data_IF_590684390301
#
_entry.id   IF_590684390301
#
_cell.length_a   1.000
_cell.length_b   1.000
_cell.length_c   1.000
_cell.angle_alpha   90.00
_cell.angle_beta   90.00
_cell.angle_gamma   90.00
#
_symmetry.space_group_name_H-M   'P 1'
#
loop_
_entity.id
_entity.type
_entity.pdbx_description
1 polymer ?
#
# COMPACT_ATOMS: atom_id res chain seq x y z
N UNK A 1 20.95 10.91 8.52
CA UNK A 1 20.23 9.62 7.63
C UNK A 1 19.03 10.74 6.67
N UNK A 2 18.18 11.50 7.19
CA UNK A 2 17.26 12.33 6.39
C UNK A 2 17.79 12.95 5.14
N UNK A 3 18.92 13.86 5.82
CA UNK A 3 19.73 14.91 4.80
C UNK A 3 20.32 13.99 3.98
N UNK A 4 20.63 12.48 4.03
CA UNK A 4 21.52 11.65 3.23
C UNK A 4 20.48 11.24 1.98
N UNK A 5 19.53 10.84 2.79
CA UNK A 5 18.16 10.80 1.57
C UNK A 5 17.61 11.75 0.81
N UNK A 6 17.63 12.85 0.95
CA UNK A 6 17.16 14.05 0.53
C UNK A 6 18.12 14.25 -0.30
N UNK A 7 19.69 14.28 -0.34
CA UNK A 7 20.56 13.94 -1.25
C UNK A 7 20.51 13.52 -2.20
N UNK A 8 20.14 12.56 -1.81
CA UNK A 8 20.32 11.15 -2.89
C UNK A 8 19.33 11.21 -3.70
N UNK A 9 17.78 11.25 -3.42
CA UNK A 9 17.12 11.89 -4.72
C UNK A 9 16.71 12.93 -5.12
N UNK A 10 17.84 14.17 -4.49
CA UNK A 10 17.77 15.30 -4.92
C UNK A 10 18.44 15.84 -5.72
N UNK A 11 19.67 15.10 -5.76
CA UNK A 11 21.07 15.33 -6.84
C UNK A 11 21.86 14.11 -6.92
N UNK A 12 21.66 12.80 -6.56
CA UNK A 12 22.80 12.05 -7.10
C UNK A 12 22.13 11.10 -8.21
N UNK A 13 20.65 11.00 -7.17
CA UNK A 13 20.06 9.81 -8.38
C UNK A 13 19.65 10.47 -9.85
N UNK A 14 19.87 9.98 -11.00
CA UNK A 14 19.18 10.97 -12.26
C UNK A 14 18.44 10.05 -13.02
N UNK A 15 17.94 8.55 -12.58
CA UNK A 15 17.64 7.52 -13.71
C UNK A 15 17.41 6.36 -12.95
N UNK A 16 16.11 5.46 -12.93
CA UNK A 16 15.67 4.25 -12.27
C UNK A 16 17.05 3.44 -12.60
N UNK A 17 17.98 3.98 -13.66
CA UNK A 17 18.99 2.93 -14.02
C UNK A 17 20.31 2.86 -13.30
N UNK A 18 20.08 3.44 -12.26
CA UNK A 18 21.34 4.20 -11.40
C UNK A 18 21.06 3.23 -10.28
N UNK A 19 19.93 2.41 -9.84
CA UNK A 19 19.71 1.54 -9.07
C UNK A 19 20.71 0.14 -8.67
N UNK A 20 21.03 -0.42 -8.00
CA UNK A 20 22.08 -1.39 -8.04
C UNK A 20 20.99 -2.65 -7.35
N UNK A 21 19.90 -2.81 -7.23
CA UNK A 21 18.97 -4.07 -6.83
C UNK A 21 17.44 -4.22 -7.41
N UNK A 22 17.32 -5.25 -7.70
CA UNK A 22 15.65 -5.04 -8.05
C UNK A 22 14.64 -4.67 -7.33
N UNK A 23 14.89 -3.63 -6.36
CA UNK A 23 13.89 -3.25 -5.02
C UNK A 23 13.26 -2.20 -5.73
N UNK A 24 13.81 -1.31 -6.53
CA UNK A 24 12.70 0.01 -7.18
C UNK A 24 12.62 -0.27 -8.72
N UNK A 25 12.81 -1.74 -9.02
CA UNK A 25 13.12 -1.60 -10.77
C UNK A 25 11.57 -2.60 -10.84
N UNK A 26 10.68 -2.55 -11.53
CA UNK A 26 9.59 -3.48 -12.11
C UNK A 26 8.75 -2.56 -12.74
N UNK A 27 8.92 -1.83 -14.03
CA UNK A 27 8.21 -1.26 -14.71
C UNK A 27 7.28 -2.25 -15.64
N UNK A 28 7.54 -3.29 -15.59
CA UNK A 28 6.56 -4.39 -15.86
C UNK A 28 5.32 -4.93 -15.36
N UNK A 29 5.26 -4.30 -14.39
CA UNK A 29 4.50 -5.15 -13.46
C UNK A 29 3.23 -4.26 -13.50
N UNK A 30 2.90 -3.17 -14.55
CA UNK A 30 1.82 -1.92 -14.37
C UNK A 30 0.46 -2.90 -15.02
N UNK A 31 -0.64 -2.89 -14.74
CA UNK A 31 -1.54 -3.57 -15.29
C UNK A 31 -1.79 -2.98 -16.49
N UNK A 32 -2.12 -3.32 -17.86
CA UNK A 32 -2.49 -3.57 -19.00
C UNK A 32 -3.31 -2.44 -19.07
N UNK A 33 -4.10 -1.84 -18.13
CA UNK A 33 -5.48 -1.01 -18.48
C UNK A 33 -4.50 0.13 -17.97
N UNK A 34 -3.80 0.33 -17.41
CA UNK A 34 -3.33 1.74 -16.46
C UNK A 34 -2.39 2.32 -17.58
N UNK A 35 -1.71 1.69 -18.34
CA UNK A 35 -0.72 1.77 -18.97
C UNK A 35 -1.31 3.19 -20.04
N UNK A 36 -2.36 3.22 -20.89
CA UNK A 36 -2.88 4.20 -21.33
C UNK A 36 -3.00 5.56 -20.80
N UNK A 37 -3.41 5.49 -18.88
CA UNK A 37 -3.66 6.78 -18.08
C UNK A 37 -1.50 7.16 -17.97
N UNK A 38 -0.82 6.45 -17.83
CA UNK A 38 0.84 6.62 -17.81
C UNK A 38 1.11 6.95 -18.87
N UNK A 39 0.84 6.85 -19.97
CA UNK A 39 0.52 7.38 -21.29
C UNK A 39 0.61 8.85 -21.92
N UNK A 40 -0.38 9.19 -20.47
CA UNK A 40 -0.93 11.03 -20.58
C UNK A 40 -0.06 11.42 -19.63
N UNK A 41 0.69 10.97 -18.64
CA UNK A 41 1.78 11.69 -17.94
C UNK A 41 2.63 12.66 -18.34
N UNK A 42 2.88 13.28 -18.20
CA UNK A 42 4.21 13.73 -18.66
C UNK A 42 5.37 13.14 -18.60
N UNK A 43 6.29 12.95 -20.12
CA UNK A 43 7.57 12.69 -20.03
C UNK A 43 8.27 12.24 -18.78
N UNK A 44 8.87 13.75 -18.53
CA UNK A 44 9.82 14.03 -17.42
C UNK A 44 9.33 13.80 -16.28
N UNK A 45 8.15 14.13 -15.64
CA UNK A 45 7.56 13.29 -14.65
C UNK A 45 7.65 12.05 -14.47
N UNK A 46 7.50 11.08 -15.17
CA UNK A 46 7.68 9.85 -15.90
C UNK A 46 8.97 9.07 -15.51
N UNK A 47 10.43 9.74 -15.88
CA UNK A 47 11.65 9.82 -15.85
C UNK A 47 12.39 9.86 -14.47
N UNK A 48 11.34 10.43 -14.15
CA UNK A 48 12.10 11.08 -12.28
C UNK A 48 11.55 10.03 -11.30
N UNK A 49 11.47 9.45 -11.92
CA UNK A 49 10.26 8.30 -10.88
C UNK A 49 11.29 6.67 -9.95
N UNK A 50 11.37 6.67 -9.00
CA UNK A 50 11.92 5.76 -8.45
C UNK A 50 10.87 4.48 -7.78
N UNK A 51 10.27 4.33 -7.66
CA UNK A 51 9.50 3.70 -6.87
C UNK A 51 9.45 1.96 -7.15
N UNK A 52 8.73 0.77 -6.03
CA UNK A 52 9.19 -0.18 -6.55
C UNK A 52 7.51 -0.85 -7.09
N UNK A 53 7.24 -0.36 -8.19
CA UNK A 53 6.01 -0.33 -8.73
C UNK A 53 5.07 0.89 -8.88
N UNK A 54 3.26 0.28 -8.79
CA UNK A 54 2.45 1.80 -8.92
C UNK A 54 1.50 1.13 -7.92
N UNK A 55 0.98 1.97 -7.46
CA UNK A 55 0.10 1.86 -5.74
C UNK A 55 -1.18 2.35 -6.25
N UNK A 56 -2.12 1.52 -6.64
CA UNK A 56 -3.57 1.91 -7.15
C UNK A 56 -4.39 0.92 -6.96
N UNK A 57 -5.08 1.19 -5.47
CA UNK A 57 -6.68 0.43 -5.01
C UNK A 57 -7.45 0.83 -5.93
N UNK A 58 -8.62 -0.11 -6.17
CA UNK A 58 -9.75 0.03 -6.76
C UNK A 58 -10.84 1.45 -6.03
N UNK A 59 -12.04 1.92 -6.77
CA UNK A 59 -12.80 2.79 -6.37
C UNK A 59 -12.61 3.69 -6.08
N UNK A 60 -12.10 4.60 -6.64
CA UNK A 60 -11.13 5.82 -6.43
C UNK A 60 -12.13 6.95 -6.84
N UNK A 61 -13.22 6.65 -8.09
CA UNK A 61 -13.63 7.72 -8.54
C UNK A 61 -14.56 8.94 -7.57
N UNK A 62 -14.05 10.18 -7.60
CA UNK A 62 -14.68 10.81 -6.29
C UNK A 62 -13.59 10.93 -5.10
N UNK A 63 -12.96 10.08 -4.78
CA UNK A 63 -12.33 9.91 -3.89
C UNK A 63 -11.23 10.94 -3.70
N UNK A 64 -11.27 11.75 -2.12
CA UNK A 64 -9.75 12.51 -1.82
C UNK A 64 -8.45 11.59 -1.68
N UNK A 65 -7.75 11.76 -2.21
CA UNK A 65 -6.08 10.79 -1.65
C UNK A 65 -5.14 11.77 -2.11
N UNK A 66 -4.07 11.42 -0.82
CA UNK A 66 -3.09 11.82 -0.45
C UNK A 66 -2.17 10.79 -0.62
N UNK A 67 -0.96 11.32 -1.43
CA UNK A 67 0.39 10.29 -1.69
C UNK A 67 1.59 10.55 -0.87
N UNK A 68 1.47 10.12 -0.09
CA UNK A 68 3.48 10.30 0.43
C UNK A 68 4.34 9.91 -0.05
N UNK A 69 5.54 10.79 -0.16
CA UNK A 69 6.23 10.59 -0.73
C UNK A 69 6.42 10.58 -2.39
N UNK A 70 5.61 11.85 -2.98
CA UNK A 70 4.66 11.72 -4.76
C UNK A 70 6.35 11.86 -5.42
N UNK A 71 7.46 12.78 -5.06
CA UNK A 71 8.45 13.05 -5.80
C UNK A 71 7.72 13.88 -6.84
N UNK A 72 8.43 13.50 -8.12
CA UNK A 72 8.04 14.47 -8.99
C UNK A 72 6.27 14.22 -9.80
N UNK A 73 5.61 13.08 -8.65
CA UNK A 73 4.17 13.24 -9.00
C UNK A 73 3.78 12.30 -10.28
N UNK A 74 4.97 11.12 -10.41
CA UNK A 74 3.76 10.26 -11.59
C UNK A 74 2.86 9.94 -10.69
N UNK A 75 2.94 9.33 -9.77
CA UNK A 75 1.49 8.69 -9.25
C UNK A 75 0.70 9.25 -8.52
N UNK A 76 0.54 10.95 -7.88
CA UNK A 76 -0.34 11.67 -8.47
C UNK A 76 -1.47 12.03 -9.35
N UNK A 77 -0.52 12.13 -10.81
CA UNK A 77 -0.86 12.70 -11.87
C UNK A 77 -1.70 11.15 -12.38
N UNK A 78 -1.45 9.71 -12.10
CA UNK A 78 -2.09 8.42 -12.63
C UNK A 78 -3.36 8.86 -11.65
N UNK A 79 -3.29 9.01 -10.35
CA UNK A 79 -4.41 8.72 -9.98
C UNK A 79 -5.12 9.86 -9.88
N UNK A 80 -5.24 11.29 -10.47
CA UNK A 80 -5.93 12.34 -10.45
C UNK A 80 -6.65 11.71 -11.70
N UNK A 81 -6.45 10.97 -12.66
CA UNK A 81 -7.37 10.32 -13.59
C UNK A 81 -8.24 9.36 -13.39
N UNK A 82 -8.08 8.73 -12.20
CA UNK A 82 -8.71 7.34 -11.90
C UNK A 82 -9.65 7.73 -10.71
N UNK A 83 -9.38 9.64 -10.05
CA UNK A 83 -10.45 9.84 -9.33
C UNK A 83 -11.37 10.97 -9.95
N UNK A 84 -10.54 11.72 -11.07
CA UNK A 84 -11.94 12.27 -11.71
C UNK A 84 -12.12 13.80 -11.42
N UNK A 85 -13.24 14.63 -11.82
CA UNK A 85 -13.08 15.77 -11.55
C UNK A 85 -13.55 15.87 -10.40
N UNK A 86 -13.91 15.17 -9.57
CA UNK A 86 -15.35 15.57 -8.53
C UNK A 86 -13.78 14.85 -7.36
N UNK A 87 -12.66 14.64 -7.21
CA UNK A 87 -11.72 13.94 -6.57
C UNK A 87 -10.75 14.88 -6.55
N UNK A 88 -9.96 14.51 -5.53
CA UNK A 88 -8.42 15.33 -5.39
C UNK A 88 -7.56 14.85 -5.06
N UNK A 89 -6.28 14.82 -5.54
CA UNK A 89 -4.89 14.01 -5.49
C UNK A 89 -4.20 15.35 -4.81
N UNK A 90 -3.68 15.00 -3.51
CA UNK A 90 -2.21 15.70 -2.86
C UNK A 90 -1.21 14.67 -2.87
N UNK A 91 -0.27 15.40 -3.82
CA UNK A 91 1.00 15.03 -3.35
C UNK A 91 1.79 15.52 -1.91
N UNK A 92 2.21 14.95 -1.28
CA UNK A 92 3.57 15.53 -0.14
C UNK A 92 5.12 14.96 -0.35
N UNK A 93 5.92 15.74 -0.80
CA UNK A 93 7.62 15.55 -0.92
C UNK A 93 8.21 16.26 -0.04
N UNK A 94 9.27 16.24 1.16
CA UNK A 94 10.45 17.22 1.63
C UNK A 94 11.50 17.57 0.13
N UNK A 95 11.44 17.17 -1.03
CA UNK A 95 12.51 17.69 -2.19
C UNK A 95 12.16 18.26 -2.86
N UNK A 96 12.54 19.57 -2.76
CA UNK A 96 12.06 21.20 -3.20
C UNK A 96 12.16 20.66 -4.86
N UNK A 97 13.51 20.28 -5.24
CA UNK A 97 13.36 19.72 -7.02
C UNK A 97 12.76 18.98 -7.80
N UNK A 98 11.83 18.24 -7.01
CA UNK A 98 10.68 16.78 -7.47
C UNK A 98 9.81 17.90 -7.40
N UNK A 99 9.45 18.45 -6.07
CA UNK A 99 8.15 18.94 -6.33
C UNK A 99 8.49 20.30 -7.51
N UNK A 100 9.21 20.75 -7.67
CA UNK A 100 9.58 21.95 -8.49
C UNK A 100 8.39 21.33 -9.89
N UNK A 101 9.67 20.46 -10.10
CA UNK A 101 9.16 19.28 -12.21
C UNK A 101 7.40 19.11 -11.73
N UNK A 102 7.14 18.56 -10.31
CA UNK A 102 5.91 18.13 -10.10
C UNK A 102 4.76 19.30 -10.33
N UNK A 103 5.19 20.11 -9.72
CA UNK A 103 4.16 21.94 -10.12
C UNK A 103 4.38 22.51 -11.58
N UNK A 104 5.50 22.19 -12.11
CA UNK A 104 5.87 22.82 -13.42
C UNK A 104 4.85 22.22 -14.41
N UNK A 105 4.58 21.04 -14.07
CA UNK A 105 4.00 20.42 -15.06
C UNK A 105 2.28 20.25 -14.84
N UNK A 106 1.91 20.64 -13.90
CA UNK A 106 0.25 20.78 -13.43
C UNK A 106 -0.43 21.22 -14.33
N UNK A 107 -0.15 22.55 -15.29
CA UNK A 107 -1.10 23.08 -16.36
C UNK A 107 -1.51 22.08 -17.39
N UNK A 108 0.25 21.70 -18.08
CA UNK A 108 -0.15 20.76 -18.97
C UNK A 108 -0.78 19.53 -18.18
N UNK A 109 -1.05 19.00 -17.28
CA UNK A 109 -1.92 17.41 -16.85
C UNK A 109 -2.81 18.37 -16.96
N UNK A 110 -3.78 19.13 -16.47
CA UNK A 110 -4.56 19.55 -16.33
C UNK A 110 -5.50 20.24 -17.84
N UNK A 111 -4.86 20.79 -18.50
CA UNK A 111 -5.31 20.80 -19.76
C UNK A 111 -5.30 19.65 -20.67
N UNK A 112 -4.48 18.40 -20.73
CA UNK A 112 -4.66 17.43 -20.84
C UNK A 112 -5.54 15.82 -20.35
N UNK A 113 -6.36 16.25 -19.41
CA UNK A 113 -7.09 15.31 -18.26
C UNK A 113 -8.62 16.49 -18.56
N UNK A 114 -8.37 17.58 -18.79
CA UNK A 114 -9.49 18.21 -18.96
C UNK A 114 -10.25 19.09 -17.36
N UNK A 115 -9.35 18.91 -16.47
CA UNK A 115 -9.65 19.38 -15.01
C UNK A 115 -8.11 19.44 -14.28
N UNK A 116 -8.45 20.33 -13.38
CA UNK A 116 -7.35 20.65 -12.09
C UNK A 116 -7.60 20.19 -11.17
N UNK A 117 -7.27 18.71 -10.58
CA UNK A 117 -7.35 18.48 -9.65
C UNK A 117 -6.48 18.10 -8.55
N UNK A 118 -5.15 18.73 -8.80
CA UNK A 118 -4.10 18.39 -8.14
C UNK A 118 -3.38 19.33 -7.14
N UNK A 119 -2.77 19.14 -6.39
CA UNK A 119 -2.07 20.03 -4.90
C UNK A 119 -0.68 19.28 -4.78
N UNK A 120 0.48 19.81 -4.30
CA UNK A 120 1.69 19.46 -3.98
C UNK A 120 1.77 20.11 -2.84
N UNK A 121 2.11 19.55 -1.43
CA UNK A 121 2.56 20.57 -0.30
C UNK A 121 3.86 19.50 -0.48
N UNK A 122 4.88 20.80 -0.22
CA UNK A 122 6.69 20.79 0.72
C UNK A 122 6.22 20.47 1.64
N UNK A 123 7.08 18.87 2.35
CA UNK A 123 6.65 18.67 3.73
C UNK A 123 7.62 17.24 3.81
N UNK A 124 7.50 16.78 5.61
CA UNK A 124 8.21 15.43 5.90
C UNK A 124 6.38 14.92 5.99
N UNK A 125 7.08 13.59 5.67
CA UNK A 125 5.79 12.46 5.96
C UNK A 125 5.57 12.17 7.32
N UNK A 126 7.02 12.62 7.93
CA UNK A 126 6.86 12.38 9.81
C UNK A 126 6.38 13.63 11.05
N UNK A 127 5.63 14.68 9.82
CA UNK A 127 5.51 15.74 10.60
C UNK A 127 4.23 16.47 9.59
N UNK A 128 3.16 15.60 9.00
CA UNK A 128 1.78 15.17 8.58
C UNK A 128 0.95 16.47 9.08
N UNK A 129 1.31 16.71 10.52
CA UNK A 129 -0.01 17.96 11.46
C UNK A 129 0.68 19.01 11.14
N UNK A 130 2.59 19.35 10.78
CA UNK A 130 2.72 20.88 10.32
C UNK A 130 1.83 21.33 8.99
N UNK A 131 1.76 20.64 8.14
CA UNK A 131 0.98 20.96 7.15
C UNK A 131 -0.51 20.59 6.91
N UNK A 132 -1.02 21.54 5.82
CA UNK A 132 -2.28 22.18 5.66
C UNK A 132 -2.86 21.09 5.44
N UNK A 133 -3.51 20.10 6.12
CA UNK A 133 -4.24 18.71 6.07
C UNK A 133 -4.68 18.47 6.92
N UNK A 134 -6.39 18.73 6.61
CA UNK A 134 -7.48 18.40 7.58
C UNK A 134 -7.37 16.86 7.98
N UNK A 135 -7.47 17.42 9.44
CA UNK A 135 -7.76 15.76 10.10
C UNK A 135 -8.90 14.65 9.56
N UNK A 136 -9.67 13.63 9.18
CA UNK A 136 -10.39 13.00 8.64
C UNK A 136 -10.82 13.30 7.52
N UNK A 137 -9.99 13.75 6.67
CA UNK A 137 -10.54 14.59 6.01
C UNK A 137 -9.85 13.62 4.04
N UNK A 138 -8.75 12.49 4.01
CA UNK A 138 -8.61 11.90 3.12
C UNK A 138 -9.70 10.08 3.16
N UNK A 139 -10.00 9.96 1.81
CA UNK A 139 -10.76 8.79 1.68
C UNK A 139 -9.79 7.59 1.37
N UNK A 140 -8.40 8.19 0.63
CA UNK A 140 -7.19 6.82 0.41
C UNK A 140 -5.95 8.03 0.72
N UNK A 141 -4.91 6.95 1.76
CA UNK A 141 -3.56 7.35 1.41
C UNK A 141 -3.18 6.30 0.59
N UNK A 142 -2.00 6.62 -0.23
CA UNK A 142 -0.97 6.08 -0.82
C UNK A 142 -0.07 6.27 -0.47
N UNK A 143 1.32 5.34 -0.76
CA UNK A 143 2.55 5.28 -0.58
C UNK A 143 3.44 4.16 -1.19
N UNK A 144 4.54 4.52 -1.91
CA UNK A 144 5.32 3.36 -2.43
C UNK A 144 7.12 3.61 -2.04
N UNK A 145 7.12 2.57 -1.56
CA UNK A 145 8.85 2.51 -1.12
C UNK A 145 9.39 3.56 -0.54
N UNK A 146 8.58 4.57 0.61
CA UNK A 146 9.09 5.43 0.90
C UNK A 146 8.71 5.12 2.53
N UNK A 147 7.96 4.47 3.12
CA UNK A 147 8.22 4.27 4.87
C UNK A 147 9.19 3.99 5.22
N UNK A 148 10.35 3.07 4.68
CA UNK A 148 11.71 2.28 4.94
C UNK A 148 12.40 3.38 4.78
N UNK A 149 12.68 4.64 4.36
CA UNK A 149 13.46 5.60 4.29
C UNK A 149 13.18 6.76 5.32
N UNK A 150 12.05 6.87 5.74
CA UNK A 150 11.44 7.71 7.45
C UNK A 150 11.99 7.30 8.64
N UNK A 151 12.33 7.78 9.16
CA UNK A 151 13.39 7.72 10.51
C UNK A 151 12.55 7.47 11.25
N UNK A 152 11.40 8.16 11.37
CA UNK A 152 9.96 7.38 12.59
C UNK A 152 8.80 7.38 11.71
N UNK A 153 9.26 6.22 11.53
CA UNK A 153 7.88 5.26 10.79
C UNK A 153 6.28 5.38 11.40
N UNK A 154 6.41 5.03 13.21
CA UNK A 154 5.76 5.59 14.17
C UNK A 154 4.70 6.65 13.97
N UNK A 155 5.50 7.95 13.85
CA UNK A 155 4.89 9.00 13.42
C UNK A 155 3.77 9.29 11.83
N UNK A 156 4.73 8.33 10.76
CA UNK A 156 4.15 8.47 10.02
C UNK A 156 2.27 7.68 9.72
N UNK A 157 2.80 6.75 10.42
CA UNK A 157 1.45 5.91 10.63
C UNK A 157 0.00 6.85 11.75
N UNK A 158 0.82 6.98 12.30
CA UNK A 158 -0.38 7.90 13.02
C UNK A 158 -0.64 9.42 12.48
N UNK A 159 0.00 9.84 11.79
CA UNK A 159 -0.68 10.95 10.74
C UNK A 159 -1.66 10.60 9.91
N UNK A 160 -1.30 9.41 9.37
CA UNK A 160 -1.95 8.52 8.07
C UNK A 160 -3.05 8.59 8.83
N UNK A 161 -3.26 7.64 10.22
CA UNK A 161 -4.65 7.22 10.52
C UNK A 161 -5.44 8.59 11.00
N UNK A 162 -4.80 9.74 11.50
CA UNK A 162 -5.46 10.87 11.76
C UNK A 162 -5.82 11.66 10.65
N UNK A 163 -5.06 11.29 9.33
CA UNK A 163 -5.97 12.13 8.00
C UNK A 163 -7.10 11.08 7.70
N UNK A 164 -7.43 10.08 7.79
CA UNK A 164 -8.05 9.21 7.15
C UNK A 164 -9.51 9.60 7.85
N UNK A 165 -10.23 9.74 6.87
CA UNK A 165 -12.02 9.62 7.06
C UNK A 165 -12.51 8.07 8.23
N UNK A 166 -13.13 8.16 8.79
CA UNK A 166 -14.01 7.09 9.25
C UNK A 166 -14.35 6.55 7.81
N UNK A 167 -13.87 4.70 7.61
CA UNK A 167 -14.10 3.81 6.85
C UNK A 167 -12.95 4.24 5.74
N UNK A 168 -12.15 5.13 5.91
CA UNK A 168 -10.82 5.04 4.61
C UNK A 168 -9.67 4.42 5.01
N UNK A 169 -8.90 4.16 4.03
CA UNK A 169 -8.18 3.27 3.80
C UNK A 169 -6.50 3.80 3.62
N UNK A 170 -5.47 3.73 3.94
CA UNK A 170 -3.95 3.35 3.87
C UNK A 170 -3.49 2.22 2.85
N UNK A 171 -3.15 2.22 1.45
CA UNK A 171 -2.93 1.32 0.76
C UNK A 171 -2.06 1.83 0.38
N UNK A 172 -0.56 0.91 0.44
CA UNK A 172 0.64 1.32 0.29
C UNK A 172 1.68 -0.07 -0.13
N UNK A 173 2.63 -0.11 -0.73
CA UNK A 173 3.68 -1.14 -1.23
C UNK A 173 4.76 -0.45 -0.46
N UNK A 174 5.65 -1.50 0.18
CA UNK A 174 7.00 -1.23 1.06
C UNK A 174 7.76 -2.38 0.55
N UNK A 175 9.29 -2.39 1.16
CA UNK A 175 9.98 -3.97 1.39
C UNK A 175 9.89 -4.39 3.01
N UNK A 176 9.68 -5.33 3.13
CA UNK A 176 9.99 -5.94 4.56
C UNK A 176 11.29 -6.93 4.25
N UNK A 177 11.54 -7.83 5.53
CA UNK A 177 11.83 -9.05 5.93
C UNK A 177 11.66 -9.64 6.88
N UNK A 178 12.19 -10.71 6.75
CA UNK A 178 11.59 -11.82 7.18
C UNK A 178 11.93 -12.07 8.75
N UNK A 179 12.93 -11.58 8.95
CA UNK A 179 13.51 -11.33 10.15
C UNK A 179 14.41 -10.14 10.66
N UNK A 180 14.81 -9.51 11.93
CA UNK A 180 15.30 -8.14 12.22
C UNK A 180 16.68 -8.48 11.54
N UNK A 181 17.07 -6.95 11.66
CA UNK A 181 18.68 -6.66 10.64
C UNK A 181 19.50 -5.87 11.38
N UNK A 182 21.24 -6.72 11.81
CA UNK A 182 22.05 -6.28 12.35
C UNK A 182 21.89 -4.51 12.14
N UNK A 183 22.53 -3.92 12.90
CA UNK A 183 22.88 -1.99 13.06
C UNK A 183 23.38 -2.18 11.81
N UNK A 184 24.57 -2.54 11.78
CA UNK A 184 25.79 -2.29 10.22
C UNK A 184 24.84 -2.70 9.39
N UNK A 185 23.89 -3.09 9.24
CA UNK A 185 22.87 -3.53 8.26
C UNK A 185 22.06 -2.10 7.75
N UNK A 186 21.44 -2.22 9.12
CA UNK A 186 20.66 -0.82 8.84
C UNK A 186 21.36 0.48 8.94
N UNK A 187 22.19 0.79 8.99
CA UNK A 187 23.26 1.80 8.79
C UNK A 187 23.86 2.04 7.61
N UNK A 188 23.76 1.21 6.98
CA UNK A 188 24.45 1.01 5.69
C UNK A 188 24.35 1.53 4.64
N UNK A 189 25.23 2.55 3.96
CA UNK A 189 24.03 4.11 3.20
C UNK A 189 24.08 3.32 1.68
N UNK A 190 24.12 2.50 1.21
CA UNK A 190 23.41 1.50 -0.45
C UNK A 190 22.21 1.21 0.04
N UNK A 191 22.53 0.32 1.02
CA UNK A 191 21.59 -0.62 1.83
C UNK A 191 20.13 0.32 1.92
N UNK A 192 20.52 1.12 3.08
CA UNK A 192 19.51 2.45 3.27
C UNK A 192 18.86 3.07 2.08
N UNK A 193 19.42 3.63 1.01
CA UNK A 193 19.36 4.27 -0.01
C UNK A 193 18.18 3.33 -1.16
N UNK A 194 18.58 2.22 -0.99
CA UNK A 194 17.62 1.64 -1.97
C UNK A 194 16.35 0.64 -0.51
N UNK A 195 15.93 1.49 0.34
CA UNK A 195 14.78 0.93 0.99
C UNK A 195 15.40 0.00 1.63
N UNK A 196 16.09 -0.98 1.81
CA UNK A 196 16.07 -2.31 2.25
C UNK A 196 17.09 -2.54 4.25
N UNK A 197 17.77 -1.47 4.28
CA UNK A 197 18.24 -0.92 5.62
C UNK A 197 17.81 -1.14 6.45
N UNK A 198 16.43 0.44 5.92
CA UNK A 198 15.17 0.52 6.64
C UNK A 198 14.23 -0.84 7.01
N UNK A 199 14.54 -1.52 6.23
CA UNK A 199 13.48 -2.26 6.13
C UNK A 199 12.71 -2.90 6.93
N UNK A 200 11.14 -2.97 7.93
CA UNK A 200 11.24 -3.96 8.83
C UNK A 200 10.75 -4.75 9.09
N UNK A 201 11.10 -6.01 10.10
CA UNK A 201 10.46 -6.92 10.08
C UNK A 201 8.81 -6.79 10.04
N UNK A 202 8.40 -8.09 9.48
CA UNK A 202 6.93 -7.78 8.78
C UNK A 202 6.77 -7.71 10.24
N UNK A 203 6.74 -8.41 11.55
CA UNK A 203 5.76 -8.66 12.56
C UNK A 203 6.01 -7.35 13.80
N UNK A 204 7.04 -6.64 13.48
CA UNK A 204 7.48 -5.59 14.09
C UNK A 204 6.56 -3.82 13.23
N UNK A 205 6.50 -4.21 12.16
CA UNK A 205 5.55 -3.52 11.58
C UNK A 205 3.74 -3.75 11.65
N UNK A 206 3.44 -4.97 11.91
CA UNK A 206 2.46 -4.94 11.88
C UNK A 206 2.11 -4.75 13.87
N UNK A 207 3.29 -4.93 14.52
CA UNK A 207 2.70 -4.33 15.96
C UNK A 207 2.76 -2.63 16.00
N UNK A 208 3.32 -2.03 15.43
CA UNK A 208 3.61 -0.44 15.14
C UNK A 208 2.45 0.03 14.10
N UNK A 209 1.75 -0.87 13.41
CA UNK A 209 0.81 -0.38 12.76
C UNK A 209 -0.21 -0.36 13.82
N UNK A 210 -0.77 -1.56 14.52
CA UNK A 210 -1.76 -1.66 15.44
C UNK A 210 -1.78 -0.23 16.64
N UNK A 211 -0.37 -0.27 17.01
CA UNK A 211 -0.11 0.92 17.84
C UNK A 211 -0.63 2.05 17.70
N UNK A 212 -0.27 2.40 16.16
CA UNK A 212 -0.96 3.58 15.23
C UNK A 212 -2.05 3.89 15.49
N UNK A 213 -3.33 2.88 15.95
CA UNK A 213 -4.37 2.61 15.81
C UNK A 213 -5.33 1.88 14.47
N UNK A 214 -4.62 0.70 13.44
CA UNK A 214 -4.98 0.06 13.01
C UNK A 214 -4.84 -1.26 12.87
N UNK A 215 -6.16 -1.86 13.68
CA UNK A 215 -6.18 -2.89 14.58
C UNK A 215 -5.99 -4.61 13.42
N UNK A 216 -5.88 -4.17 12.25
CA UNK A 216 -6.02 -5.73 11.40
C UNK A 216 -5.13 -5.07 9.77
N UNK A 217 -3.98 -5.23 9.74
CA UNK A 217 -3.22 -4.60 8.54
C UNK A 217 -3.76 -5.99 7.77
N UNK A 218 -3.86 -6.08 6.65
CA UNK A 218 -4.02 -7.10 5.53
C UNK A 218 -3.04 -6.70 4.30
N UNK A 219 -2.26 -8.07 4.25
CA UNK A 219 -1.77 -8.35 3.18
C UNK A 219 -2.15 -8.29 1.85
N UNK A 220 -1.72 -7.89 0.58
CA UNK A 220 -3.10 -7.48 -0.52
C UNK A 220 -1.76 -8.54 -1.69
N UNK A 221 -0.47 -8.17 -1.91
CA UNK A 221 0.05 -9.27 -2.52
C UNK A 221 1.45 -8.48 -1.65
N UNK A 222 2.46 -9.71 -2.44
CA UNK A 222 3.82 -10.16 -2.27
C UNK A 222 4.05 -10.58 -3.05
N UNK A 223 5.86 -10.00 -2.97
CA UNK A 223 6.60 -10.66 -4.41
C UNK A 223 8.39 -10.80 -3.57
N UNK A 224 8.94 -11.92 -3.35
CA UNK A 224 10.30 -11.75 -2.91
C UNK A 224 11.34 -10.59 -3.79
N UNK A 225 12.03 -9.96 -2.85
CA UNK A 225 13.03 -9.12 -3.74
C UNK A 225 14.42 -9.86 -3.64
N UNK A 226 15.42 -9.87 -4.74
CA UNK A 226 16.58 -10.46 -5.07
C UNK A 226 17.96 -9.44 -4.91
N UNK A 227 18.55 -9.89 -4.28
CA UNK A 227 19.74 -8.42 -3.90
C UNK A 227 20.85 -9.24 -5.05
N UNK A 228 20.93 -8.69 -6.15
CA UNK A 228 21.64 -9.38 -7.06
C UNK A 228 23.45 -9.09 -6.72
N UNK A 229 23.88 -8.18 -5.92
CA UNK A 229 25.19 -7.66 -5.93
C UNK A 229 26.06 -8.59 -4.56
N UNK A 230 26.77 -9.47 -5.34
CA UNK A 230 27.33 -10.15 -4.32
C UNK A 230 27.89 -9.89 -2.81
N UNK A 231 28.15 -8.76 -3.10
CA UNK A 231 29.06 -8.15 -1.49
C UNK A 231 27.77 -7.71 -0.89
N UNK A 232 26.90 -7.15 -1.23
CA UNK A 232 25.55 -6.69 -0.79
C UNK A 232 24.88 -8.10 -0.03
N UNK A 233 24.53 -9.04 -0.83
CA UNK A 233 23.79 -10.52 -0.66
C UNK A 233 24.59 -11.42 0.44
N UNK A 234 26.49 -11.44 0.78
CA UNK A 234 26.71 -11.61 1.56
C UNK A 234 26.55 -10.64 2.87
N UNK A 235 26.80 -9.70 2.68
CA UNK A 235 26.22 -8.56 4.12
C UNK A 235 24.96 -9.09 4.17
N UNK A 236 23.60 -9.40 4.47
CA UNK A 236 22.67 -9.66 4.40
C UNK A 236 22.27 -11.00 4.77
N UNK A 237 23.11 -11.77 4.34
CA UNK A 237 23.47 -13.32 4.80
C UNK A 237 22.16 -13.97 4.57
N UNK A 238 21.18 -14.72 5.66
CA UNK A 238 19.93 -15.26 5.24
C UNK A 238 18.88 -14.55 5.29
N UNK A 239 18.71 -13.22 5.39
CA UNK A 239 17.73 -12.11 5.18
C UNK A 239 16.58 -12.34 4.10
N UNK A 240 15.41 -12.81 4.35
CA UNK A 240 15.00 -12.50 2.83
C UNK A 240 13.98 -11.45 2.71
N UNK A 241 14.37 -10.38 1.70
CA UNK A 241 13.66 -9.29 1.78
C UNK A 241 12.02 -9.82 0.58
N UNK A 242 10.79 -8.84 0.95
CA UNK A 242 9.84 -8.96 0.45
C UNK A 242 9.41 -7.36 -0.50
N UNK A 243 8.63 -7.25 -1.46
CA UNK A 243 8.06 -6.44 -1.78
C UNK A 243 6.50 -6.49 -1.38
N UNK A 244 5.66 -5.64 -0.31
CA UNK A 244 4.45 -6.13 -0.04
C UNK A 244 3.66 -5.14 -0.15
N UNK A 245 2.72 -5.24 -0.58
CA UNK A 245 1.59 -4.16 -0.34
C UNK A 245 0.38 -4.45 0.52
N UNK A 246 0.21 -3.40 1.58
CA UNK A 246 -0.44 -3.38 2.76
C UNK A 246 -2.12 -2.55 2.53
N UNK A 247 -2.85 -2.94 3.23
CA UNK A 247 -3.97 -2.11 3.44
C UNK A 247 -4.46 -1.91 4.67
N UNK A 248 -5.11 -0.50 5.14
CA UNK A 248 -5.04 -0.64 6.80
C UNK A 248 -6.11 0.16 6.91
N UNK A 249 -7.50 -0.27 7.10
CA UNK A 249 -8.47 0.77 7.00
C UNK A 249 -8.36 1.25 8.57
N UNK A 250 -8.98 2.55 8.50
CA UNK A 250 -9.21 3.26 9.50
C UNK A 250 -10.79 3.15 9.96
N UNK A 251 -11.29 1.97 10.78
CA UNK A 251 -12.29 1.48 11.63
C UNK A 251 -11.68 1.39 12.83
N UNK A 252 -12.58 2.18 13.52
CA UNK A 252 -12.09 2.01 15.24
C UNK A 252 -13.14 0.79 15.82
N UNK A 253 -13.55 0.43 15.57
CA UNK A 253 -14.36 -1.29 15.51
C UNK A 253 -13.79 -2.51 15.29
N UNK A 254 -12.20 -2.20 14.36
CA UNK A 254 -12.06 -3.37 14.04
C UNK A 254 -11.24 -4.29 15.30
N UNK A 255 -11.34 -5.68 15.39
CA UNK A 255 -10.22 -6.07 16.26
C UNK A 255 -9.19 -6.90 16.29
N UNK A 256 -8.40 -7.02 17.16
CA UNK A 256 -6.97 -7.88 16.80
C UNK A 256 -7.19 -9.51 16.11
N UNK A 257 -8.20 -10.20 16.71
CA UNK A 257 -8.72 -11.58 16.09
C UNK A 257 -9.63 -11.77 15.45
N UNK A 258 -9.42 -12.88 14.27
CA UNK A 258 -10.67 -12.76 13.52
C UNK A 258 -12.12 -13.77 14.10
N UNK A 259 -12.84 -12.40 14.55
CA UNK A 259 -13.98 -13.14 15.45
C UNK A 259 -14.85 -13.70 14.31
N UNK A 260 -15.88 -15.05 15.08
CA UNK A 260 -16.62 -15.37 14.12
C UNK A 260 -18.18 -14.95 14.65
N UNK A 261 -18.82 -14.27 13.92
CA UNK A 261 -20.39 -13.64 14.37
C UNK A 261 -21.23 -14.41 13.38
N UNK A 262 -21.02 -15.66 12.57
CA UNK A 262 -21.62 -15.92 11.55
C UNK A 262 -22.41 -15.62 10.36
N UNK A 263 -21.24 -14.41 9.99
CA UNK A 263 -21.47 -13.55 8.67
C UNK A 263 -20.84 -14.11 7.33
N UNK A 264 -21.87 -13.24 6.50
CA UNK A 264 -21.39 -13.45 5.04
C UNK A 264 -21.60 -12.85 4.44
N UNK A 265 -20.65 -12.34 2.83
CA UNK A 265 -20.73 -11.22 1.93
C UNK A 265 -21.37 -12.01 1.30
N UNK A 266 -22.08 -11.50 -0.03
CA UNK A 266 -21.95 -11.52 -1.83
C UNK A 266 -21.41 -10.92 -2.46
N UNK A 267 -20.10 -10.74 -3.51
CA UNK A 267 -19.60 -9.40 -4.18
C UNK A 267 -20.88 -9.85 -5.37
N UNK A 268 -20.97 -8.42 -5.78
CA UNK A 268 -21.88 -8.08 -7.25
C UNK A 268 -21.55 -8.47 -8.31
N UNK A 269 -20.04 -8.50 -8.39
CA UNK A 269 -19.38 -8.18 -9.53
C UNK A 269 -19.53 -6.88 -10.12
N UNK A 270 -19.43 -5.53 -9.55
CA UNK A 270 -20.04 -4.16 -10.01
C UNK A 270 -18.67 -3.36 -10.00
N UNK A 271 -17.12 -3.75 -9.49
CA UNK A 271 -16.27 -3.54 -10.02
C UNK A 271 -15.47 -3.44 -11.35
N UNK A 272 -15.74 -2.83 -12.19
CA UNK A 272 -15.45 -2.70 -13.69
C UNK A 272 -13.82 -3.25 -14.13
N UNK A 273 -12.56 -3.61 -12.82
CA UNK A 273 -11.42 -3.86 -13.67
C UNK A 273 -11.79 -5.76 -12.38
N UNK A 274 -12.80 -5.94 -11.92
CA UNK A 274 -12.99 -7.15 -10.96
C UNK A 274 -14.37 -7.91 -11.15
N UNK A 275 -14.77 -7.88 -12.21
CA UNK A 275 -16.47 -8.41 -12.33
C UNK A 275 -16.38 -9.60 -12.49
N UNK A 276 -15.77 -10.58 -11.97
CA UNK A 276 -15.89 -12.00 -12.15
C UNK A 276 -15.50 -12.40 -10.40
N UNK A 277 -14.53 -11.63 -10.02
CA UNK A 277 -13.53 -11.85 -8.60
C UNK A 277 -13.45 -10.57 -8.12
N UNK A 278 -13.55 -10.66 -6.80
CA UNK A 278 -12.61 -9.52 -6.34
C UNK A 278 -11.36 -10.12 -5.51
N UNK A 279 -10.31 -9.70 -5.41
CA UNK A 279 -8.86 -10.14 -4.93
C UNK A 279 -9.02 -9.12 -3.85
N UNK A 280 -9.59 -9.59 -2.74
CA UNK A 280 -9.18 -8.22 -1.59
C UNK A 280 -8.50 -8.43 -0.90
N UNK A 281 -7.83 -9.49 -0.61
CA UNK A 281 -6.66 -9.39 0.26
C UNK A 281 -5.75 -10.71 -0.05
N UNK A 282 -4.60 -11.23 0.45
CA UNK A 282 -4.06 -12.66 -0.02
C UNK A 282 -5.11 -13.95 0.54
N UNK A 283 -5.81 -13.65 1.72
CA UNK A 283 -6.39 -14.23 1.75
C UNK A 283 -7.89 -14.32 1.71
N UNK A 284 -8.90 -13.19 0.90
CA UNK A 284 -9.89 -13.01 0.55
C UNK A 284 -10.34 -13.28 -0.85
N UNK A 285 -10.39 -14.11 -1.55
CA UNK A 285 -10.76 -14.35 -2.77
C UNK A 285 -12.50 -14.38 -3.35
N UNK A 286 -13.04 -13.30 -3.71
CA UNK A 286 -14.37 -13.18 -3.30
C UNK A 286 -15.11 -13.36 -4.79
N UNK A 287 -15.32 -14.79 -5.15
CA UNK A 287 -16.16 -14.53 -6.33
C UNK A 287 -17.80 -14.10 -6.24
N UNK A 288 -18.16 -13.38 -7.64
CA UNK A 288 -19.39 -12.84 -7.97
C UNK A 288 -20.44 -13.89 -7.99
N UNK A 289 -21.24 -12.99 -7.04
CA UNK A 289 -23.01 -13.54 -7.12
C UNK A 289 -22.91 -14.88 -6.20
N UNK A 290 -21.72 -15.30 -5.17
CA UNK A 290 -21.47 -16.81 -4.49
C UNK A 290 -21.12 -15.65 -2.74
N UNK A 291 -22.19 -16.86 -2.50
CA UNK A 291 -22.34 -16.52 -0.61
C UNK A 291 -20.71 -16.80 -0.15
N UNK A 292 -19.73 -16.01 0.37
CA UNK A 292 -18.44 -16.09 0.93
C UNK A 292 -18.35 -15.79 2.57
N UNK A 293 -18.09 -17.12 3.40
CA UNK A 293 -18.28 -16.45 4.65
C UNK A 293 -16.96 -15.50 5.11
N UNK A 294 -17.27 -14.56 6.29
CA UNK A 294 -16.41 -13.76 6.84
C UNK A 294 -16.18 -13.51 7.89
N UNK A 295 -15.05 -13.11 8.79
CA UNK A 295 -15.01 -12.39 9.56
C UNK A 295 -15.80 -11.53 10.35
N UNK A 296 -15.52 -11.25 11.25
CA UNK A 296 -16.46 -9.77 11.54
C UNK A 296 -15.46 -8.63 11.37
N UNK A 297 -14.18 -8.77 11.10
CA UNK A 297 -13.22 -7.21 10.65
C UNK A 297 -13.42 -7.65 8.84
N UNK A 298 -13.88 -8.73 8.64
CA UNK A 298 -13.72 -8.40 7.29
C UNK A 298 -15.32 -7.85 6.58
N UNK A 299 -16.00 -8.53 7.37
CA UNK A 299 -17.60 -7.82 7.46
C UNK A 299 -17.36 -6.13 7.41
N UNK A 300 -17.00 -5.69 8.42
CA UNK A 300 -16.92 -4.35 8.97
C UNK A 300 -15.97 -3.82 7.92
N UNK A 301 -14.71 -4.22 7.21
CA UNK A 301 -14.00 -3.83 6.32
C UNK A 301 -14.82 -3.53 5.20
N UNK A 302 -15.82 -4.33 4.54
CA UNK A 302 -16.44 -4.31 3.43
C UNK A 302 -17.83 -3.38 3.68
N UNK A 303 -18.22 -3.49 4.80
CA UNK A 303 -19.86 -2.49 4.91
C UNK A 303 -19.22 -1.18 4.96
N UNK A 304 -18.44 -0.45 5.73
CA UNK A 304 -17.90 0.96 6.53
C UNK A 304 -16.75 1.44 5.60
N UNK A 305 -16.95 0.92 4.57
CA UNK A 305 -16.07 1.71 3.33
C UNK A 305 -16.60 1.85 2.16
N UNK A 306 -15.83 2.21 1.09
CA UNK A 306 -15.99 2.28 -0.21
C UNK A 306 -16.69 1.17 -1.15
N UNK A 307 -15.85 -0.24 -0.48
CA UNK A 307 -16.96 -1.08 -0.36
C UNK A 307 -18.03 -1.81 -1.12
N UNK A 308 -19.31 -0.99 0.36
CA UNK A 308 -19.92 -1.34 0.59
C UNK A 308 -21.07 -1.64 -0.39
N UNK A 309 -21.00 -0.29 -1.48
CA UNK A 309 -22.32 -0.78 -2.63
C UNK A 309 -22.12 -1.78 -3.23
N UNK A 310 -20.89 -2.17 -3.20
CA UNK A 310 -20.49 -3.89 -3.98
C UNK A 310 -20.64 -4.94 -3.45
N UNK A 311 -21.35 -4.66 -2.50
CA UNK A 311 -21.52 -6.30 -1.68
C UNK A 311 -23.14 -6.25 -1.26
N UNK A 312 -23.60 -7.63 -0.95
CA UNK A 312 -24.75 -7.85 -0.21
C UNK A 312 -24.09 -8.85 0.89
N UNK A 313 -24.90 -8.09 2.56
CA UNK A 313 -24.62 -8.38 3.44
C UNK A 313 -25.48 -9.74 4.36
N UNK A 314 -24.70 -10.73 4.70
CA UNK A 314 -25.66 -12.01 5.51
C UNK A 314 -25.24 -11.78 7.23
N UNK A 315 -26.41 -11.41 7.87
CA UNK A 315 -25.73 -12.06 9.41
C UNK A 315 -25.83 -10.66 9.71
N UNK A 316 -25.30 -10.64 11.38
CA UNK A 316 -25.57 -9.64 12.23
C UNK A 316 -24.11 -9.65 12.95
N UNK A 317 -24.12 -8.39 14.50
CA UNK A 317 -23.33 -9.13 15.37
C UNK A 317 -23.99 -9.73 16.46
N UNK A 318 -25.43 -9.84 16.52
CA UNK A 318 -25.91 -10.08 17.65
C UNK A 318 -25.23 -11.75 18.66
N UNK A 319 -24.64 -12.61 17.93
CA UNK A 319 -23.96 -13.78 18.58
C UNK A 319 -22.68 -14.07 17.96
N UNK A 320 -22.02 -14.41 18.88
CA UNK A 320 -20.33 -14.67 18.67
C UNK A 320 -19.96 -16.34 19.03
N UNK A 321 -19.70 -16.62 17.98
CA UNK A 321 -19.24 -18.22 18.01
C UNK A 321 -17.64 -18.52 18.04
N UNK A 322 -17.02 -16.93 18.97
CA UNK A 322 -15.46 -17.51 18.94
C UNK A 322 -14.50 -17.37 17.42
N UNK A 323 -13.37 -17.56 17.59
CA UNK A 323 -12.50 -17.57 16.50
C UNK A 323 -13.28 -17.85 15.25
N UNK A 324 -12.78 -17.35 14.04
CA UNK A 324 -12.98 -17.54 12.53
C UNK A 324 -12.09 -18.68 12.00
N UNK A 325 -12.11 -19.90 11.84
CA UNK A 325 -11.18 -20.81 11.26
C UNK A 325 -10.56 -20.32 10.04
N UNK A 326 -9.36 -20.06 9.95
CA UNK A 326 -8.18 -20.12 8.69
C UNK A 326 -7.60 -18.81 8.60
N UNK A 327 -7.84 -17.89 10.05
CA UNK A 327 -7.27 -16.78 10.01
C UNK A 327 -5.91 -17.07 11.13
N UNK A 328 -5.03 -17.41 10.07
CA UNK A 328 -3.19 -17.23 10.67
C UNK A 328 -2.38 -17.38 11.90
N UNK A 329 -1.45 -17.97 11.44
CA UNK A 329 -0.47 -18.08 12.41
C UNK A 329 1.00 -18.48 11.79
N UNK A 330 0.75 -18.43 10.63
CA UNK A 330 2.73 -18.95 9.74
C UNK A 330 2.79 -17.27 9.27
N UNK A 331 4.41 -17.41 8.56
CA UNK A 331 4.74 -15.86 8.27
C UNK A 331 3.79 -15.72 6.97
N UNK A 332 3.31 -14.57 6.68
CA UNK A 332 2.58 -14.53 5.47
C UNK A 332 2.82 -14.25 4.14
N UNK A 333 3.93 -14.29 4.08
CA UNK A 333 4.49 -14.55 2.55
C UNK A 333 4.92 -16.07 2.27
N UNK A 334 4.06 -16.58 2.62
CA UNK A 334 4.12 -18.28 2.15
C UNK A 334 3.54 -18.25 0.77
N UNK A 335 4.28 -19.03 -0.01
CA UNK A 335 3.77 -19.76 -1.47
C UNK A 335 2.27 -20.37 -1.71
N UNK A 336 2.12 -21.24 -0.42
CA UNK A 336 1.06 -22.03 -0.45
C UNK A 336 -0.27 -21.37 -0.14
N UNK A 337 -0.89 -21.65 -1.19
CA UNK A 337 -2.45 -21.40 -1.50
C UNK A 337 -2.74 -22.20 -0.13
N UNK A 338 -3.98 -21.99 0.29
CA UNK A 338 -4.66 -22.38 1.49
C UNK A 338 -5.63 -23.67 0.59
N UNK A 339 -5.05 -24.65 0.10
CA UNK A 339 -6.13 -25.77 0.10
C UNK A 339 -6.60 -26.44 0.89
N UNK A 340 -7.52 -26.28 1.45
CA UNK A 340 -7.97 -26.57 2.50
C UNK A 340 -8.77 -27.80 1.85
N UNK A 341 -8.40 -29.22 1.52
CA UNK A 341 -8.74 -30.22 1.28
C UNK A 341 -8.34 -31.06 2.74
N UNK A 342 -9.20 -31.67 3.52
CA UNK A 342 -9.57 -32.62 4.80
C UNK A 342 -9.56 -34.18 4.09
N UNK A 343 -8.40 -34.60 4.92
CA UNK A 343 -8.18 -35.96 5.71
C UNK A 343 -9.30 -37.04 4.88
N UNK A 344 -9.37 -38.15 4.09
CA UNK A 344 -9.03 -39.52 5.08
C UNK A 344 -9.12 -40.54 3.29
N UNK A 345 -8.45 -41.22 3.81
CA UNK A 345 -8.14 -42.82 2.80
C UNK A 345 -7.21 -43.53 3.78
N UNK A 346 -7.61 -44.58 5.33
CA UNK A 346 -7.14 -45.29 6.07
C UNK A 346 -7.52 -46.31 4.88
N UNK A 347 -6.52 -47.01 4.14
CA UNK A 347 -6.45 -48.07 3.46
C UNK A 347 -6.19 -49.39 4.14
N UNK A 348 -7.52 -50.32 4.85
CA UNK A 348 -7.52 -51.33 5.30
C UNK A 348 -7.57 -52.05 3.98
N UNK A 349 -6.68 -52.84 3.66
CA UNK A 349 -6.25 -54.34 2.72
C UNK A 349 -5.20 -54.73 2.83
#
# INVERSE_FOLDING_TARGET
MQELVQAYYGQELQSSADLKTSACCDADAVPAWLKPLLARVHPEVSSRYYGCGLVCPPLLEGCRILDLGSGSGRDVYLLAQLVGERGEVVGVDMTAEQLAVAREHQAFHAERFGFANVRFLEGQIERLEELDLEPGSFDVIVSNCVLNLSTDKPAVLRGAQRLLKPGGEFYFSDVYVDRRLPDAIQCHPVLYGECLGGALYWNDFLRIARAAGFADPRLVSDRPLEITEPDLAALVGEARFFSATYRLFNIPELEDACEDHGQAVIYRGSIAESPTRLEFDKHHSIEAGKVFPVCGNTFRMLQHTRFAPHFSFIGDFDRHYGLFEGCGSAIPFDRTRATSESSAAASCC
#
